data_IF_678488553354
#
_entry.id   IF_678488553354
#
_cell.length_a   1.000
_cell.length_b   1.000
_cell.length_c   1.000
_cell.angle_alpha   90.00
_cell.angle_beta   90.00
_cell.angle_gamma   90.00
#
_symmetry.space_group_name_H-M   'P 1'
#
loop_
_entity.id
_entity.type
_entity.pdbx_description
1 polymer ?
#
# COMPACT_ATOMS: atom_id res chain seq x y z
N UNK A 1 14.55 15.36 -30.62
CA UNK A 1 13.68 14.33 -30.48
C UNK A 1 14.23 12.51 -30.14
N UNK A 2 14.87 12.55 -31.30
CA UNK A 2 15.17 11.17 -31.20
C UNK A 2 15.57 10.35 -29.85
N UNK A 3 16.69 11.00 -29.16
CA UNK A 3 17.45 10.51 -28.50
C UNK A 3 16.31 10.55 -26.64
N UNK A 4 15.18 11.42 -26.64
CA UNK A 4 14.76 11.35 -25.79
C UNK A 4 13.48 10.19 -25.82
N UNK A 5 13.34 9.90 -26.97
CA UNK A 5 12.39 8.63 -26.80
C UNK A 5 13.01 7.67 -26.53
N UNK A 6 14.58 7.32 -27.10
CA UNK A 6 15.55 6.03 -26.53
C UNK A 6 15.57 6.49 -25.27
N UNK A 7 15.74 7.38 -24.32
CA UNK A 7 15.64 7.44 -22.96
C UNK A 7 14.50 7.18 -22.47
N UNK A 8 13.38 7.41 -22.59
CA UNK A 8 12.11 6.96 -22.26
C UNK A 8 12.07 5.81 -22.29
N UNK A 9 11.89 5.46 -23.44
CA UNK A 9 11.87 3.43 -23.82
C UNK A 9 12.86 2.96 -22.75
N UNK A 10 14.36 3.26 -22.50
CA UNK A 10 15.17 2.75 -21.61
C UNK A 10 14.97 3.06 -20.04
N UNK A 11 14.58 3.82 -20.16
CA UNK A 11 13.77 4.15 -18.75
C UNK A 11 12.45 3.26 -18.34
N UNK A 12 11.86 3.07 -19.25
CA UNK A 12 10.36 1.87 -19.09
C UNK A 12 10.70 0.51 -19.23
N UNK A 13 11.76 0.49 -20.03
CA UNK A 13 12.75 -1.03 -19.50
C UNK A 13 13.56 -1.19 -18.46
N UNK A 14 14.13 -0.54 -17.54
CA UNK A 14 14.62 -0.58 -16.56
C UNK A 14 13.63 -0.54 -15.54
N UNK A 15 12.51 0.44 -15.32
CA UNK A 15 11.45 -0.04 -14.45
C UNK A 15 10.84 -1.17 -14.40
N UNK A 16 10.70 -2.09 -15.44
CA UNK A 16 10.10 -3.18 -15.55
C UNK A 16 11.19 -4.57 -15.04
N UNK A 17 12.51 -4.05 -15.18
CA UNK A 17 13.22 -5.08 -15.24
C UNK A 17 14.85 -5.37 -14.42
N UNK A 18 14.85 -4.10 -14.04
CA UNK A 18 16.04 -3.99 -12.61
C UNK A 18 15.54 -3.40 -11.28
N UNK A 19 15.80 -3.95 -10.48
CA UNK A 19 15.68 -3.75 -8.98
C UNK A 19 16.98 -2.35 -8.85
N UNK A 20 17.55 -2.11 -9.38
CA UNK A 20 17.79 -0.75 -8.90
C UNK A 20 17.31 0.64 -9.72
N UNK A 21 16.14 0.62 -10.26
CA UNK A 21 15.44 1.75 -10.92
C UNK A 21 15.15 2.93 -9.60
N UNK A 22 14.88 1.97 -8.62
CA UNK A 22 14.51 3.32 -6.97
C UNK A 22 16.03 4.15 -7.53
N UNK A 23 17.30 3.48 -7.27
CA UNK A 23 18.43 4.08 -7.08
C UNK A 23 18.50 5.03 -8.35
N UNK A 24 18.16 4.90 -9.91
CA UNK A 24 17.81 5.33 -10.54
C UNK A 24 17.12 6.65 -10.76
N UNK A 25 16.00 6.42 -10.36
CA UNK A 25 14.93 7.75 -9.80
C UNK A 25 15.64 8.25 -9.26
N UNK A 26 16.02 8.60 -7.70
CA UNK A 26 16.61 9.02 -6.95
C UNK A 26 17.67 9.59 -7.78
N UNK A 27 18.90 8.93 -8.31
CA UNK A 27 19.78 9.26 -9.00
C UNK A 27 19.70 10.46 -9.64
N UNK A 28 18.62 10.52 -11.00
CA UNK A 28 18.01 11.46 -11.94
C UNK A 28 17.17 12.62 -11.74
N UNK A 29 16.67 12.51 -10.43
CA UNK A 29 15.59 13.78 -10.09
C UNK A 29 15.24 14.64 -10.94
N UNK A 30 16.40 15.58 -10.59
CA UNK A 30 17.27 16.80 -10.89
C UNK A 30 17.47 16.81 -12.03
N UNK A 31 18.17 15.90 -13.48
CA UNK A 31 18.12 15.55 -14.66
C UNK A 31 16.45 16.08 -15.23
N UNK A 32 16.96 17.02 -16.01
CA UNK A 32 15.77 18.18 -16.76
C UNK A 32 15.41 16.77 -18.20
N UNK A 33 16.32 15.97 -18.39
CA UNK A 33 15.99 14.68 -19.31
C UNK A 33 14.83 13.63 -18.88
N UNK A 34 14.67 13.48 -17.18
CA UNK A 34 14.10 12.99 -16.43
C UNK A 34 12.92 13.35 -15.90
N UNK A 35 12.26 14.68 -16.03
CA UNK A 35 11.61 14.99 -15.71
C UNK A 35 10.38 14.47 -16.01
N UNK A 36 9.67 13.58 -17.43
CA UNK A 36 8.35 12.96 -17.60
C UNK A 36 8.45 11.69 -16.52
N UNK A 37 9.38 11.68 -16.01
CA UNK A 37 9.58 10.24 -14.50
C UNK A 37 8.21 11.11 -13.54
N UNK A 38 8.83 12.33 -13.27
CA UNK A 38 7.88 13.33 -12.31
C UNK A 38 6.82 14.33 -12.25
N UNK A 39 6.90 14.00 -13.83
CA UNK A 39 5.69 14.85 -13.56
C UNK A 39 4.30 14.76 -14.23
N UNK A 40 3.39 15.89 -13.20
CA UNK A 40 2.26 15.33 -13.35
C UNK A 40 1.37 16.31 -14.44
N UNK A 41 2.08 16.85 -15.29
CA UNK A 41 1.39 17.68 -16.51
C UNK A 41 1.69 16.55 -17.69
N UNK A 42 0.08 15.99 -17.47
CA UNK A 42 0.01 14.55 -18.92
C UNK A 42 0.18 15.32 -20.36
N UNK A 43 0.19 16.94 -20.71
CA UNK A 43 0.58 17.44 -21.60
C UNK A 43 2.03 17.47 -22.46
N UNK A 44 2.76 17.37 -21.46
CA UNK A 44 4.20 16.55 -21.65
C UNK A 44 4.49 15.24 -22.80
N UNK A 45 4.97 15.97 -24.05
CA UNK A 45 5.23 14.75 -24.87
C UNK A 45 5.69 13.45 -24.64
N UNK A 46 7.17 13.35 -23.47
CA UNK A 46 7.94 12.28 -22.94
C UNK A 46 7.35 11.68 -21.87
N UNK A 47 6.21 12.22 -21.09
CA UNK A 47 5.35 11.85 -20.04
C UNK A 47 4.06 11.46 -20.96
N UNK A 48 3.29 11.46 -22.24
CA UNK A 48 2.78 10.77 -22.42
C UNK A 48 3.44 9.68 -23.36
N UNK A 49 4.54 9.59 -23.59
CA UNK A 49 4.82 8.53 -24.30
C UNK A 49 5.59 7.91 -22.90
N UNK A 50 6.07 8.18 -21.94
CA UNK A 50 6.20 7.06 -20.77
C UNK A 50 4.84 6.72 -20.30
N UNK A 51 3.77 7.27 -20.65
CA UNK A 51 2.33 6.32 -20.02
C UNK A 51 1.88 5.87 -21.02
N UNK A 52 1.81 5.99 -22.49
CA UNK A 52 1.63 4.98 -23.73
C UNK A 52 2.14 3.70 -23.50
N UNK A 53 3.87 4.02 -23.18
CA UNK A 53 4.55 2.67 -23.63
C UNK A 53 4.64 1.75 -22.02
N UNK A 54 4.23 2.03 -21.08
CA UNK A 54 3.63 1.42 -19.81
C UNK A 54 2.48 0.85 -19.93
N UNK A 55 1.30 1.14 -20.78
CA UNK A 55 0.28 0.50 -20.68
C UNK A 55 0.08 -0.05 -21.90
N UNK A 56 1.05 -0.15 -22.95
CA UNK A 56 1.37 -0.48 -24.20
C UNK A 56 1.78 -2.46 -23.51
N UNK A 57 3.03 -2.05 -22.78
CA UNK A 57 3.29 -3.26 -21.98
C UNK A 57 2.36 -3.77 -21.14
N UNK A 58 1.94 -3.32 -20.31
CA UNK A 58 0.82 -4.06 -19.20
C UNK A 58 -0.38 -5.10 -20.41
N UNK A 59 -0.38 -4.67 -21.39
CA UNK A 59 -1.52 -4.88 -22.16
C UNK A 59 -0.53 -6.57 -22.68
N UNK A 60 0.64 -6.43 -23.53
CA UNK A 60 1.14 -7.47 -23.95
C UNK A 60 1.31 -8.96 -22.52
N UNK A 61 1.43 -8.69 -21.33
CA UNK A 61 1.82 -9.73 -20.59
C UNK A 61 0.59 -10.14 -20.33
N UNK A 62 -0.70 -9.78 -20.84
CA UNK A 62 -2.08 -10.80 -20.88
C UNK A 62 -1.75 -11.84 -21.48
N UNK A 63 -0.65 -12.59 -22.52
CA UNK A 63 -0.57 -13.66 -22.80
C UNK A 63 0.71 -14.16 -22.25
N UNK A 64 0.39 -15.85 -21.40
CA UNK A 64 1.60 -16.08 -21.49
C UNK A 64 2.19 -15.93 -20.36
N UNK A 65 1.68 -16.81 -18.81
CA UNK A 65 2.71 -17.31 -18.20
C UNK A 65 2.61 -18.52 -18.33
N UNK A 66 3.26 -19.28 -18.69
CA UNK A 66 3.57 -21.12 -17.91
C UNK A 66 3.88 -21.18 -16.79
N UNK A 67 2.89 -22.02 -15.75
CA UNK A 67 3.20 -22.24 -14.50
C UNK A 67 4.61 -22.64 -14.11
N UNK A 68 5.54 -22.31 -13.53
CA UNK A 68 6.73 -22.33 -12.79
C UNK A 68 6.98 -22.50 -11.39
N UNK A 69 6.51 -23.74 -11.31
CA UNK A 69 6.40 -24.74 -9.82
C UNK A 69 7.28 -24.00 -8.78
N UNK A 70 6.86 -22.99 -7.66
CA UNK A 70 7.90 -22.75 -6.57
C UNK A 70 7.26 -23.83 -5.67
N UNK A 71 7.73 -24.30 -4.62
CA UNK A 71 7.46 -25.22 -3.44
C UNK A 71 6.63 -25.35 -2.77
N UNK A 72 5.51 -26.26 -2.57
CA UNK A 72 4.19 -26.86 -1.51
C UNK A 72 5.69 -26.76 -0.36
N UNK A 73 5.32 -25.66 1.11
CA UNK A 73 5.40 -25.85 1.99
C UNK A 73 4.07 -25.99 3.05
N UNK A 74 4.04 -27.03 3.33
CA UNK A 74 2.92 -27.11 4.47
C UNK A 74 1.27 -26.70 4.87
N UNK A 75 0.86 -27.38 5.37
CA UNK A 75 -0.69 -27.05 5.59
C UNK A 75 -0.59 -26.54 7.52
N UNK A 76 -1.02 -25.13 7.32
CA UNK A 76 -1.77 -24.41 8.67
C UNK A 76 -2.88 -23.74 8.35
N UNK A 77 -4.10 -24.97 8.14
CA UNK A 77 -5.34 -24.12 8.41
C UNK A 77 -5.68 -23.50 9.40
N UNK A 78 -5.29 -22.35 8.93
CA UNK A 78 -5.86 -20.96 9.92
C UNK A 78 -6.45 -20.04 8.83
N UNK A 79 -7.49 -19.14 9.24
CA UNK A 79 -8.49 -18.34 8.07
C UNK A 79 -7.00 -17.07 7.52
N UNK A 80 -6.74 -17.92 6.50
CA UNK A 80 -6.04 -16.58 6.09
C UNK A 80 -7.22 -15.87 5.34
N UNK A 81 -7.48 -14.77 5.44
CA UNK A 81 -8.88 -13.91 5.27
C UNK A 81 -8.68 -13.89 3.48
N UNK A 82 -7.08 -13.70 2.94
CA UNK A 82 -6.76 -14.06 1.52
C UNK A 82 -6.55 -15.44 1.11
N UNK A 83 -7.28 -15.79 0.95
CA UNK A 83 -7.53 -17.38 0.31
C UNK A 83 -6.93 -17.02 -1.50
N UNK A 84 -6.33 -17.72 -2.19
CA UNK A 84 -6.03 -17.84 -3.72
C UNK A 84 -7.24 -16.73 -4.24
N UNK A 85 -8.50 -17.00 -4.14
CA UNK A 85 -9.40 -15.71 -4.48
C UNK A 85 -9.49 -13.78 -4.30
N UNK A 86 -9.05 -14.24 -3.03
CA UNK A 86 -8.89 -12.62 -2.34
C UNK A 86 -7.51 -11.96 -3.00
N UNK A 87 -6.43 -12.70 -3.32
CA UNK A 87 -5.28 -12.28 -4.13
C UNK A 87 -5.94 -12.03 -5.52
N UNK A 88 -6.30 -12.50 -5.85
CA UNK A 88 -6.69 -12.54 -7.51
C UNK A 88 -7.63 -11.40 -7.95
N UNK A 89 -8.31 -11.03 -6.64
CA UNK A 89 -9.31 -9.52 -6.76
C UNK A 89 -8.47 -8.18 -6.55
N UNK A 90 -7.43 -8.75 -5.59
CA UNK A 90 -6.34 -7.62 -5.33
C UNK A 90 -5.81 -7.39 -6.69
N UNK A 91 -5.40 -8.42 -7.33
CA UNK A 91 -4.60 -7.81 -8.50
C UNK A 91 -5.38 -7.09 -9.80
N UNK A 92 -6.64 -7.68 -9.68
CA UNK A 92 -7.24 -7.26 -10.61
C UNK A 92 -7.46 -5.81 -10.41
N UNK A 93 -7.81 -5.30 -9.00
CA UNK A 93 -8.29 -3.87 -8.09
C UNK A 93 -6.76 -3.18 -8.55
N UNK A 94 -5.64 -3.88 -8.64
CA UNK A 94 -4.39 -2.95 -8.57
C UNK A 94 -4.14 -2.66 -10.11
N UNK A 95 -4.43 -3.36 -10.85
CA UNK A 95 -4.66 -3.22 -12.25
C UNK A 95 -5.44 -2.15 -12.88
N UNK A 96 -6.17 -2.06 -12.55
CA UNK A 96 -7.69 -1.14 -12.42
C UNK A 96 -7.24 0.00 -11.75
N UNK A 97 -6.37 0.07 -10.69
CA UNK A 97 -6.39 1.44 -10.56
C UNK A 97 -5.16 2.33 -11.00
N UNK A 98 -4.08 1.51 -10.89
CA UNK A 98 -3.17 1.99 -11.92
C UNK A 98 -2.92 1.97 -13.29
N UNK A 99 -4.32 1.85 -13.96
CA UNK A 99 -4.96 1.60 -15.11
C UNK A 99 -4.28 3.17 -15.79
N UNK A 100 -4.90 4.12 -14.96
CA UNK A 100 -4.57 5.42 -15.20
C UNK A 100 -4.15 6.35 -14.47
N UNK A 101 -3.77 7.84 -14.83
CA UNK A 101 -2.99 8.71 -13.92
C UNK A 101 -3.70 9.70 -12.85
N UNK A 102 -5.00 9.79 -12.84
CA UNK A 102 -5.49 10.70 -12.21
C UNK A 102 -5.57 9.89 -10.65
N UNK A 103 -4.97 8.34 -10.44
CA UNK A 103 -5.22 7.37 -9.41
C UNK A 103 -3.61 7.88 -8.52
N UNK A 104 -3.10 7.95 -9.20
CA UNK A 104 -1.40 8.11 -8.56
C UNK A 104 -1.15 8.89 -8.24
N UNK A 105 -1.00 9.11 -6.69
CA UNK A 105 -0.03 10.07 -6.14
C UNK A 105 1.10 10.39 -5.65
N UNK A 106 1.98 9.73 -6.47
CA UNK A 106 3.43 9.22 -6.15
C UNK A 106 4.30 10.49 -7.41
N UNK A 107 5.23 10.31 -7.07
CA UNK A 107 5.94 11.30 -8.45
C UNK A 107 5.97 10.49 -9.34
N UNK A 108 6.21 9.30 -9.60
CA UNK A 108 5.70 8.68 -10.98
C UNK A 108 5.06 7.44 -10.87
N UNK A 109 4.14 6.95 -11.93
CA UNK A 109 3.44 6.01 -12.30
C UNK A 109 4.47 4.61 -11.32
N UNK A 110 3.89 3.78 -10.39
CA UNK A 110 4.61 3.08 -9.51
C UNK A 110 4.93 2.01 -10.20
N UNK A 111 5.96 1.06 -9.74
CA UNK A 111 6.29 -0.40 -10.45
C UNK A 111 5.52 -1.30 -9.71
N UNK A 112 4.63 -2.14 -10.89
CA UNK A 112 3.85 -3.39 -10.36
C UNK A 112 4.76 -4.35 -9.81
N UNK A 113 3.91 -5.47 -9.44
CA UNK A 113 4.27 -6.58 -8.90
C UNK A 113 4.45 -7.31 -10.99
N UNK A 114 5.23 -8.41 -11.15
CA UNK A 114 5.61 -8.41 -12.69
C UNK A 114 4.12 -9.79 -13.01
N UNK A 115 3.59 -10.51 -11.91
CA UNK A 115 2.69 -11.39 -11.68
C UNK A 115 2.05 -11.43 -10.69
N UNK A 116 0.66 -12.29 -10.88
CA UNK A 116 -0.23 -12.15 -9.50
C UNK A 116 0.45 -13.36 -8.28
N UNK A 117 1.17 -14.27 -9.21
CA UNK A 117 2.22 -14.95 -8.40
C UNK A 117 2.97 -13.80 -7.22
N UNK A 118 3.78 -12.95 -7.90
CA UNK A 118 4.67 -12.20 -7.36
C UNK A 118 3.83 -11.44 -6.10
N UNK A 119 2.75 -11.06 -6.19
CA UNK A 119 1.92 -10.31 -5.23
C UNK A 119 1.36 -11.65 -4.29
N UNK A 120 1.02 -12.39 -4.75
CA UNK A 120 0.38 -13.80 -3.57
C UNK A 120 1.70 -13.74 -2.95
N UNK A 121 2.73 -13.73 -3.00
CA UNK A 121 4.14 -14.14 -1.75
C UNK A 121 4.21 -12.72 -1.47
N UNK A 122 4.20 -11.49 -1.75
CA UNK A 122 4.18 -10.46 -0.81
C UNK A 122 3.10 -10.48 0.20
N UNK A 123 1.83 -10.73 -0.08
CA UNK A 123 0.40 -11.10 0.86
C UNK A 123 0.84 -12.13 1.57
N UNK A 124 1.51 -13.16 1.89
CA UNK A 124 1.90 -14.34 2.17
C UNK A 124 3.07 -13.56 3.22
N UNK A 125 4.13 -12.37 3.04
CA UNK A 125 4.74 -11.74 4.04
C UNK A 125 4.06 -11.02 4.67
N UNK A 126 3.20 -10.42 4.54
CA UNK A 126 2.24 -9.44 4.92
C UNK A 126 1.98 -10.65 6.56
N UNK A 127 1.28 -11.34 5.71
CA UNK A 127 0.43 -12.10 6.37
C UNK A 127 1.39 -13.05 7.80
N UNK A 128 2.31 -13.35 7.30
CA UNK A 128 3.66 -13.88 8.07
C UNK A 128 3.72 -13.02 9.31
N UNK A 129 4.20 -11.58 8.92
CA UNK A 129 4.39 -10.68 9.65
C UNK A 129 3.48 -10.51 10.87
N UNK A 130 2.19 -10.50 10.50
CA UNK A 130 1.28 -10.59 11.59
C UNK A 130 0.46 -11.43 12.43
N UNK A 131 1.22 -12.73 11.99
CA UNK A 131 1.34 -13.69 12.80
C UNK A 131 2.59 -14.17 13.76
N UNK A 132 3.57 -12.75 13.69
CA UNK A 132 5.09 -12.86 14.57
C UNK A 132 5.51 -13.87 13.59
N UNK A 133 5.33 -14.63 12.51
CA UNK A 133 6.26 -15.67 12.00
C UNK A 133 7.48 -14.55 10.91
N UNK A 134 6.82 -13.25 10.64
CA UNK A 134 8.37 -12.57 9.91
C UNK A 134 8.68 -11.66 10.28
N UNK A 135 9.78 -11.23 10.51
CA UNK A 135 10.29 -9.88 11.33
C UNK A 135 9.36 -8.64 10.56
N UNK A 136 8.75 -7.39 11.15
CA UNK A 136 8.11 -6.29 11.02
C UNK A 136 9.50 -5.80 10.09
N UNK A 137 10.73 -5.81 10.70
CA UNK A 137 11.89 -5.18 9.92
C UNK A 137 12.05 -5.71 8.58
N UNK A 138 11.96 -6.85 8.62
CA UNK A 138 12.20 -7.77 7.11
C UNK A 138 11.40 -7.26 5.85
N UNK A 139 10.02 -7.19 6.12
CA UNK A 139 8.74 -6.46 5.56
C UNK A 139 9.21 -5.32 5.07
N UNK A 140 9.55 -4.42 6.06
CA UNK A 140 10.14 -2.80 5.87
C UNK A 140 11.25 -3.46 5.08
N UNK A 141 12.70 -3.83 5.06
CA UNK A 141 13.94 -3.70 4.38
C UNK A 141 13.56 -4.71 3.31
N UNK A 142 12.37 -5.48 2.82
CA UNK A 142 11.83 -5.89 1.76
C UNK A 142 11.20 -4.95 0.66
N UNK A 143 10.36 -3.81 1.36
CA UNK A 143 9.79 -2.77 0.90
C UNK A 143 10.61 -1.33 0.48
N UNK A 144 11.67 -1.01 1.33
CA UNK A 144 13.16 -0.44 1.10
C UNK A 144 13.54 -0.45 -0.02
N UNK A 145 14.04 -1.84 -0.24
CA UNK A 145 14.78 -2.59 -1.90
C UNK A 145 13.96 -1.99 -2.74
N UNK A 146 12.87 -1.61 -2.90
CA UNK A 146 11.73 -1.14 -4.05
C UNK A 146 11.12 -0.60 -3.50
N UNK A 147 11.58 0.56 -3.26
CA UNK A 147 11.10 1.85 -3.62
C UNK A 147 10.01 2.84 -4.53
N UNK A 148 10.43 2.22 -5.77
CA UNK A 148 9.06 2.56 -7.05
C UNK A 148 7.89 2.01 -6.82
N UNK A 149 7.88 0.57 -6.33
CA UNK A 149 6.78 0.26 -5.66
C UNK A 149 6.25 0.36 -4.47
N UNK A 150 6.92 2.22 -3.52
CA UNK A 150 6.25 2.34 -2.29
C UNK A 150 4.93 2.67 -2.66
N UNK A 151 4.06 3.49 -3.46
CA UNK A 151 2.64 3.44 -3.83
C UNK A 151 1.84 2.03 -3.69
N UNK A 152 2.47 1.09 -4.35
CA UNK A 152 1.99 -0.04 -4.41
C UNK A 152 1.88 -0.73 -3.55
N UNK A 153 2.72 -0.72 -2.86
CA UNK A 153 2.65 -1.42 -1.61
C UNK A 153 1.62 -0.56 -0.42
N UNK A 154 1.87 0.66 -0.21
CA UNK A 154 0.74 1.38 0.65
C UNK A 154 -0.77 1.13 0.27
N UNK A 155 -1.13 0.84 -1.31
CA UNK A 155 -2.12 0.68 -1.60
C UNK A 155 -2.42 -0.78 -1.65
N UNK A 156 -2.13 -1.78 -1.30
CA UNK A 156 -2.10 -3.09 -0.81
C UNK A 156 -2.01 -3.39 0.94
N UNK A 157 -1.89 -2.44 1.51
CA UNK A 157 -1.93 -2.55 2.83
C UNK A 157 -2.91 -1.86 3.54
N UNK A 158 -3.46 -0.71 2.72
CA UNK A 158 -4.53 0.00 2.83
C UNK A 158 -6.01 -0.39 2.30
N UNK A 159 -5.59 -1.74 1.27
CA UNK A 159 -6.46 -2.52 0.85
C UNK A 159 -7.19 -3.37 1.43
N UNK A 160 -5.78 -4.09 2.27
CA UNK A 160 -5.15 -5.17 3.34
C UNK A 160 -6.47 -4.59 4.37
N UNK A 161 -6.17 -3.56 4.79
CA UNK A 161 -6.68 -2.94 5.88
C UNK A 161 -8.34 -2.76 5.73
N UNK A 162 -8.69 -2.31 4.46
CA UNK A 162 -10.05 -1.82 4.06
C UNK A 162 -11.13 -3.55 4.75
N UNK A 163 -10.36 -4.37 3.52
CA UNK A 163 -10.87 -5.81 3.56
C UNK A 163 -11.02 -5.96 5.31
N UNK A 164 -10.56 -6.30 6.09
CA UNK A 164 -10.30 -6.22 7.78
C UNK A 164 -11.36 -5.24 8.49
N UNK A 165 -11.41 -4.22 8.08
CA UNK A 165 -12.63 -3.62 8.86
C UNK A 165 -13.61 -3.50 8.07
N UNK A 166 -14.02 -4.34 6.75
CA UNK A 166 -15.18 -4.02 5.83
C UNK A 166 -15.48 -5.82 6.88
N UNK A 167 -14.94 -6.62 7.01
CA UNK A 167 -15.26 -7.92 7.61
C UNK A 167 -15.70 -7.66 9.10
N UNK A 168 -14.79 -7.06 9.96
CA UNK A 168 -15.82 -6.51 11.17
C UNK A 168 -17.00 -5.83 11.52
N UNK A 169 -17.01 -4.88 10.21
CA UNK A 169 -18.61 -4.55 10.20
C UNK A 169 -19.48 -5.05 9.85
N UNK A 170 -18.96 -6.23 8.76
CA UNK A 170 -20.13 -7.50 8.17
C UNK A 170 -20.35 -7.65 9.32
N UNK A 171 -19.48 -8.58 10.22
CA UNK A 171 -19.77 -9.48 11.36
C UNK A 171 -20.84 -8.74 12.44
N UNK A 172 -20.42 -7.32 12.93
CA UNK A 172 -20.98 -6.89 14.06
C UNK A 172 -22.46 -6.47 13.68
N UNK A 173 -22.89 -6.01 12.19
CA UNK A 173 -24.03 -6.05 11.22
C UNK A 173 -24.76 -7.78 11.52
N UNK A 174 -24.32 -8.57 11.55
CA UNK A 174 -25.13 -9.85 11.43
C UNK A 174 -25.58 -9.91 13.01
N UNK A 175 -24.58 -10.03 13.70
CA UNK A 175 -24.83 -9.96 15.46
C UNK A 175 -26.08 -8.68 15.93
N UNK A 176 -26.31 -7.92 14.93
CA UNK A 176 -26.88 -6.69 15.28
C UNK A 176 -28.58 -7.07 14.95
N UNK A 177 -28.84 -8.10 14.07
CA UNK A 177 -29.80 -8.43 13.11
C UNK A 177 -30.53 -9.64 13.23
N UNK A 178 -29.54 -10.75 13.76
CA UNK A 178 -29.67 -11.82 14.78
C UNK A 178 -30.46 -11.80 16.34
N UNK A 179 -31.77 -11.93 16.09
CA UNK A 179 -31.89 -12.33 17.67
C UNK A 179 -31.17 -13.57 17.62
N UNK A 180 -30.81 -13.74 19.42
CA UNK A 180 -30.92 -15.04 20.15
C UNK A 180 -28.81 -15.24 19.90
N UNK A 181 -28.58 -15.38 21.22
CA UNK A 181 -27.51 -16.19 22.39
C UNK A 181 -26.18 -16.62 21.64
N UNK A 182 -25.56 -16.92 22.39
CA UNK A 182 -24.48 -17.07 22.91
C UNK A 182 -23.00 -16.82 22.25
N UNK A 183 -22.11 -16.03 23.18
CA UNK A 183 -20.85 -16.31 23.50
C UNK A 183 -19.85 -15.54 22.99
N UNK A 184 -18.97 -14.53 23.83
CA UNK A 184 -17.59 -14.22 24.22
C UNK A 184 -16.70 -14.50 22.92
N UNK A 185 -16.59 -15.37 22.37
CA UNK A 185 -15.49 -16.34 21.64
C UNK A 185 -15.21 -14.99 20.04
N UNK A 186 -16.64 -15.02 19.92
CA UNK A 186 -16.32 -13.63 18.28
C UNK A 186 -16.45 -12.76 18.68
N UNK A 187 -16.28 -11.80 20.22
CA UNK A 187 -15.33 -10.43 20.28
C UNK A 187 -13.76 -10.59 19.96
N UNK A 188 -13.40 -11.69 20.40
CA UNK A 188 -12.31 -11.78 20.61
C UNK A 188 -11.25 -12.10 19.14
N UNK A 189 -12.46 -13.02 17.96
CA UNK A 189 -11.76 -12.75 16.73
C UNK A 189 -11.92 -11.38 15.93
N UNK A 190 -12.70 -10.66 16.46
CA UNK A 190 -12.90 -8.85 15.59
C UNK A 190 -11.38 -8.19 16.29
N UNK A 191 -11.16 -8.45 17.38
CA UNK A 191 -10.21 -7.64 18.52
C UNK A 191 -8.81 -8.03 17.54
N UNK A 192 -8.74 -9.45 17.20
CA UNK A 192 -7.32 -9.88 16.15
C UNK A 192 -7.46 -9.13 15.25
N UNK A 193 -8.73 -9.27 14.16
CA UNK A 193 -8.52 -8.79 12.76
C UNK A 193 -8.51 -7.17 12.80
N UNK A 194 -8.94 -6.89 13.79
CA UNK A 194 -8.80 -4.82 14.28
C UNK A 194 -7.10 -5.04 14.62
N UNK A 195 -6.55 -5.80 15.36
CA UNK A 195 -4.98 -5.74 15.68
C UNK A 195 -4.29 -5.58 13.97
N UNK A 196 -4.53 -6.51 13.43
CA UNK A 196 -3.80 -6.94 11.99
C UNK A 196 -4.05 -5.78 11.49
N UNK A 197 -4.98 -5.21 10.75
CA UNK A 197 -5.34 -3.72 10.84
C UNK A 197 -4.57 -2.84 10.62
N UNK A 198 -4.39 -2.68 12.59
CA UNK A 198 -3.51 -2.03 13.10
C UNK A 198 -1.78 -2.59 12.80
N UNK A 199 -1.61 -3.43 12.52
CA UNK A 199 -0.35 -4.15 12.29
C UNK A 199 0.16 -3.72 10.65
N UNK A 200 -0.75 -3.53 10.28
CA UNK A 200 -0.78 -3.14 8.95
C UNK A 200 -0.11 -1.21 8.37
N UNK A 201 -1.19 -0.57 9.26
CA UNK A 201 -0.66 0.95 9.32
C UNK A 201 0.50 0.69 10.07
N UNK A 202 1.11 0.30 11.11
CA UNK A 202 1.90 0.25 11.75
C UNK A 202 3.56 0.16 10.79
N UNK A 203 3.08 -1.27 9.77
CA UNK A 203 4.06 -1.06 8.99
C UNK A 203 4.18 0.13 7.92
N UNK A 204 3.07 0.54 7.70
CA UNK A 204 2.80 1.76 6.98
C UNK A 204 3.83 3.09 7.12
N UNK A 205 3.93 3.35 8.52
CA UNK A 205 4.63 3.92 9.46
C UNK A 205 6.17 3.75 9.95
N UNK A 206 6.25 2.40 9.98
CA UNK A 206 7.64 2.25 9.94
C UNK A 206 8.14 2.47 8.63
N UNK A 207 7.82 2.01 7.47
CA UNK A 207 8.42 2.31 6.33
C UNK A 207 8.45 4.13 5.81
N UNK A 208 7.43 4.97 6.33
CA UNK A 208 7.67 6.11 6.61
C UNK A 208 8.67 6.69 7.24
N UNK A 209 9.24 6.22 8.15
CA UNK A 209 10.11 6.72 9.34
C UNK A 209 11.53 6.19 8.28
N UNK A 210 11.55 5.54 7.57
CA UNK A 210 12.71 4.82 6.89
C UNK A 210 12.68 5.55 5.87
N UNK A 211 11.99 6.17 5.19
CA UNK A 211 12.04 7.18 4.17
C UNK A 211 12.65 8.28 4.14
N UNK A 212 11.77 8.96 5.37
CA UNK A 212 12.29 10.30 6.34
C UNK A 212 14.11 10.30 6.53
N UNK A 213 14.31 9.00 6.73
CA UNK A 213 15.95 8.66 6.57
C UNK A 213 16.29 8.41 5.64
N UNK A 214 16.09 8.70 4.65
CA UNK A 214 16.89 8.98 2.93
C UNK A 214 16.78 10.17 2.56
N UNK A 215 18.14 10.69 2.18
CA UNK A 215 18.76 11.96 1.70
C UNK A 215 17.54 13.18 1.07
N UNK A 216 16.63 12.62 0.69
CA UNK A 216 15.91 12.74 -0.54
C UNK A 216 13.86 12.43 -0.39
N UNK A 217 13.56 12.78 1.15
CA UNK A 217 12.50 11.90 1.90
C UNK A 217 11.02 12.12 1.33
N UNK A 218 10.76 13.47 1.01
CA UNK A 218 9.45 14.07 0.66
C UNK A 218 8.85 13.72 -0.25
N UNK A 219 9.26 13.20 -1.47
CA UNK A 219 8.10 12.58 -2.76
C UNK A 219 7.46 11.76 -2.87
N UNK A 220 7.13 10.80 -1.57
CA UNK A 220 6.53 10.20 -1.12
C UNK A 220 5.64 10.40 0.32
N UNK A 221 5.88 11.57 0.77
CA UNK A 221 5.15 12.10 1.73
C UNK A 221 3.49 12.75 1.63
N UNK A 222 3.18 13.08 0.33
CA UNK A 222 2.05 13.16 0.02
C UNK A 222 1.04 11.90 -0.60
N UNK A 223 2.03 10.72 -0.88
CA UNK A 223 1.40 9.25 -0.64
C UNK A 223 0.74 8.89 0.37
N UNK A 224 2.04 8.56 1.15
CA UNK A 224 2.09 8.32 2.95
C UNK A 224 0.29 8.88 3.52
N UNK A 225 0.94 10.54 3.19
CA UNK A 225 -0.67 11.21 3.76
C UNK A 225 -1.76 10.76 3.15
N UNK A 226 -1.87 10.45 2.27
CA UNK A 226 -3.13 9.64 1.35
C UNK A 226 -3.46 8.64 1.90
N UNK A 227 -2.51 7.36 1.85
CA UNK A 227 -3.33 6.07 2.41
C UNK A 227 -3.11 5.96 3.60
N UNK A 228 -2.57 6.89 4.58
CA UNK A 228 -2.51 6.57 5.89
C UNK A 228 -3.51 7.29 6.76
N UNK A 229 -4.18 8.72 6.11
CA UNK A 229 -5.03 8.84 6.28
C UNK A 229 -6.40 7.99 6.30
N UNK A 230 -6.28 7.24 4.72
CA UNK A 230 -7.98 6.14 4.49
C UNK A 230 -7.31 5.84 5.83
N UNK A 231 -6.53 4.66 5.71
CA UNK A 231 -6.15 3.62 7.13
C UNK A 231 -7.06 3.97 8.28
N UNK A 232 -6.24 5.41 8.63
CA UNK A 232 -6.80 5.68 9.92
C UNK A 232 -8.47 5.77 10.15
N UNK A 233 -9.35 6.64 9.46
CA UNK A 233 -10.14 6.78 9.38
C UNK A 233 -11.03 5.49 8.73
N UNK A 234 -10.64 4.75 8.21
CA UNK A 234 -11.14 3.28 7.87
C UNK A 234 -11.65 2.72 9.72
N UNK A 235 -9.67 2.36 10.51
CA UNK A 235 -9.99 2.06 11.54
C UNK A 235 -10.82 2.87 12.31
N UNK A 236 -10.82 3.64 12.51
CA UNK A 236 -11.34 4.72 13.62
C UNK A 236 -12.72 4.68 13.68
N UNK A 237 -13.45 4.42 12.50
CA UNK A 237 -14.88 4.70 12.25
C UNK A 237 -15.23 3.01 12.60
N UNK A 238 -14.18 1.82 12.81
CA UNK A 238 -14.69 0.42 13.13
C UNK A 238 -14.35 0.49 14.98
N UNK A 239 -13.33 0.46 15.17
CA UNK A 239 -11.94 0.11 16.72
C UNK A 239 -13.11 0.44 17.55
N UNK A 240 -13.43 -0.48 18.62
CA UNK A 240 -13.60 0.23 19.97
C UNK A 240 -13.25 1.28 20.83
N UNK A 241 -13.81 2.20 21.26
CA UNK A 241 -12.73 3.69 21.67
C UNK A 241 -11.68 3.26 22.96
N UNK A 242 -11.88 1.84 23.97
CA UNK A 242 -11.50 1.79 24.99
C UNK A 242 -10.55 0.68 24.47
N UNK A 243 -10.06 -0.11 23.41
CA UNK A 243 -9.26 -1.05 22.71
C UNK A 243 -7.94 -0.56 22.31
N UNK A 244 -6.76 -1.21 22.66
CA UNK A 244 -5.83 -1.38 22.20
C UNK A 244 -5.13 -0.77 21.01
N UNK A 245 -6.00 -1.01 19.72
CA UNK A 245 -5.51 -0.48 18.28
C UNK A 245 -6.29 1.02 18.48
N UNK A 246 -7.49 1.72 19.07
CA UNK A 246 -7.70 3.08 19.37
C UNK A 246 -7.01 3.73 20.53
N UNK A 247 -6.15 3.21 21.14
CA UNK A 247 -5.14 3.68 21.86
C UNK A 247 -4.03 4.21 20.82
N UNK A 248 -3.60 3.28 20.29
CA UNK A 248 -2.28 3.13 18.64
C UNK A 248 -3.06 4.17 18.08
N UNK A 249 -3.86 3.93 17.50
CA UNK A 249 -4.44 5.11 16.96
C UNK A 249 -4.37 6.50 17.05
N UNK A 250 -4.70 7.02 18.27
CA UNK A 250 -4.64 8.35 18.83
C UNK A 250 -3.35 8.80 19.52
N UNK A 251 -2.27 7.80 19.75
CA UNK A 251 -0.85 7.94 20.14
C UNK A 251 -0.47 8.48 18.53
N UNK A 252 -0.14 7.26 17.68
CA UNK A 252 0.33 8.13 16.21
C UNK A 252 -0.13 9.19 15.94
N UNK A 253 -1.57 9.71 15.42
CA UNK A 253 -1.96 10.72 15.24
C UNK A 253 -1.26 11.98 15.86
N UNK A 254 -1.17 12.02 16.98
CA UNK A 254 -0.83 12.89 18.15
C UNK A 254 0.63 13.42 17.65
N UNK A 255 1.40 12.29 17.51
CA UNK A 255 2.89 12.35 17.04
C UNK A 255 3.12 12.91 15.76
N UNK A 256 1.79 12.21 15.18
CA UNK A 256 2.73 13.07 13.12
C UNK A 256 1.55 14.34 13.81
N UNK A 257 0.90 15.03 14.46
CA UNK A 257 0.30 16.23 14.36
C UNK A 257 1.43 17.25 15.46
N UNK A 258 1.90 16.52 16.47
CA UNK A 258 2.81 17.38 17.10
C UNK A 258 4.19 17.91 15.80
N UNK A 259 4.88 16.65 15.36
CA UNK A 259 6.00 16.58 14.16
C UNK A 259 5.42 17.53 12.65
N UNK A 260 4.51 18.28 12.39
CA UNK A 260 3.87 18.48 11.48
C UNK A 260 3.90 17.59 10.61
N UNK A 261 3.95 16.27 10.34
CA UNK A 261 4.71 14.74 9.67
C UNK A 261 3.25 15.08 8.18
N UNK A 262 2.81 15.82 7.93
CA UNK A 262 1.64 15.34 7.06
C UNK A 262 1.08 17.21 7.33
N UNK A 263 0.10 17.40 5.98
CA UNK A 263 -0.63 18.97 6.26
C UNK A 263 -1.28 19.07 7.24
N UNK A 264 -1.70 19.97 7.42
CA UNK A 264 -3.06 20.63 8.33
C UNK A 264 -4.45 20.23 8.32
N UNK A 265 -4.44 20.14 6.88
CA UNK A 265 -5.93 19.19 6.39
C UNK A 265 -6.13 17.79 6.45
N UNK A 266 -5.23 17.31 6.25
CA UNK A 266 -5.05 15.97 6.45
C UNK A 266 -4.93 15.37 8.02
N UNK A 267 -4.36 16.05 9.01
CA UNK A 267 -4.29 16.11 10.28
C UNK A 267 -5.59 16.30 10.87
N UNK A 268 -5.87 17.27 10.29
CA UNK A 268 -6.99 17.60 10.97
C UNK A 268 -8.24 16.71 10.33
N UNK A 269 -8.34 16.45 9.09
CA UNK A 269 -9.16 14.99 8.94
C UNK A 269 -8.94 13.84 10.31
N UNK A 270 -7.78 13.28 10.14
CA UNK A 270 -7.46 12.41 11.12
C UNK A 270 -8.04 12.71 12.75
N UNK A 271 -7.19 13.87 13.19
CA UNK A 271 -7.76 14.33 14.67
C UNK A 271 -9.40 14.23 14.57
N UNK A 272 -10.25 14.47 14.09
CA UNK A 272 -11.66 13.95 13.61
C UNK A 272 -12.26 12.66 13.61
N UNK A 273 -11.24 11.85 13.18
CA UNK A 273 -11.26 10.49 13.20
C UNK A 273 -11.36 10.01 14.15
N UNK A 274 -10.62 10.25 15.29
CA UNK A 274 -9.88 9.73 16.11
C UNK A 274 -10.78 10.13 17.29
N UNK A 275 -11.62 11.66 17.04
CA UNK A 275 -12.65 11.69 18.27
C UNK A 275 -11.42 12.93 18.78
N UNK A 276 -10.80 13.64 18.73
CA UNK A 276 -9.87 14.07 19.35
C UNK A 276 -10.52 15.74 18.49
N UNK A 277 -11.29 16.90 19.26
CA UNK A 277 -11.43 17.99 19.21
C UNK A 277 -10.64 19.13 18.53
N UNK A 278 -10.21 19.25 17.83
CA UNK A 278 -9.68 20.56 17.04
C UNK A 278 -9.12 21.88 18.15
N UNK A 279 -8.04 21.76 19.09
CA UNK A 279 -7.80 22.99 20.22
C UNK A 279 -7.15 24.00 19.46
#
# INVERSE_FOLDING_TARGET
MEGQSELVERVVRMQLTSPDFAEYCVAHVTDPKHRFLFSRNEDEAERRLYVRLLEGRGHQKRAETPAVVAPASAPGRTSSLMTHGGTAVLWMSLLDYFSSTPGVRGPHMPHMFRTEADLAAFVDILDGAQREHVSLEDVVQFMLRRLPMTEVFLYVLCYMCDVRVHEVRRETRRRSSGACVTDSADGASDDKTLQAAGTLLFIANMLLLQHDALERPLRYLSVFEFYMQRMVEALAGTVPKNSPVATFLRETVMVWSEGHVFGEEALDCMKRAIGCSLG
#
